data_IF_094501591089
#
_entry.id   IF_094501591089
#
_cell.length_a   1.000
_cell.length_b   1.000
_cell.length_c   1.000
_cell.angle_alpha   90.00
_cell.angle_beta   90.00
_cell.angle_gamma   90.00
#
_symmetry.space_group_name_H-M   'P 1'
#
loop_
_entity.id
_entity.type
_entity.pdbx_description
1 polymer ?
#
# COMPACT_ATOMS: atom_id res chain seq x y z
N UNK A 1 5.62 21.62 -28.11
CA UNK A 1 6.69 20.27 -27.93
C UNK A 1 5.61 19.15 -28.82
N UNK A 2 5.15 18.29 -29.76
CA UNK A 2 5.04 17.20 -29.80
C UNK A 2 5.41 16.12 -28.65
N UNK A 3 4.20 15.97 -27.57
CA UNK A 3 4.58 14.78 -26.67
C UNK A 3 4.82 13.32 -27.38
N UNK A 4 5.94 12.76 -27.04
CA UNK A 4 6.25 11.59 -27.33
C UNK A 4 4.61 10.69 -26.69
N UNK A 5 3.74 10.46 -27.44
CA UNK A 5 2.78 10.05 -26.85
C UNK A 5 2.63 8.72 -27.77
N UNK A 6 2.37 7.58 -27.37
CA UNK A 6 1.70 6.18 -27.78
C UNK A 6 1.22 6.31 -28.97
N UNK A 7 1.27 4.98 -30.11
CA UNK A 7 0.70 4.87 -31.25
C UNK A 7 -0.45 3.95 -31.29
N UNK A 8 -0.40 3.11 -30.23
CA UNK A 8 -1.08 1.94 -30.05
C UNK A 8 -2.40 2.54 -28.96
N UNK A 9 -3.39 2.51 -29.88
CA UNK A 9 -5.37 2.69 -29.72
C UNK A 9 -5.98 2.16 -27.92
N UNK A 10 -4.75 0.59 -27.88
CA UNK A 10 -5.41 0.54 -26.95
C UNK A 10 -4.74 0.49 -25.32
N UNK A 11 -3.58 1.54 -25.28
CA UNK A 11 -2.69 2.45 -24.52
C UNK A 11 -3.26 3.48 -23.95
N UNK A 12 -4.07 4.05 -25.53
CA UNK A 12 -4.72 5.78 -25.12
C UNK A 12 -5.93 5.75 -24.20
N UNK A 13 -6.61 4.98 -24.85
CA UNK A 13 -8.48 4.12 -24.69
C UNK A 13 -8.30 4.01 -23.22
N UNK A 14 -7.32 2.70 -22.99
CA UNK A 14 -6.69 2.29 -21.33
C UNK A 14 -6.87 3.55 -20.68
N UNK A 15 -5.89 4.70 -21.01
CA UNK A 15 -5.96 5.90 -20.69
C UNK A 15 -7.08 6.73 -20.64
N UNK A 16 -7.66 6.71 -21.38
CA UNK A 16 -9.36 7.51 -21.23
C UNK A 16 -10.00 6.56 -19.59
N UNK A 17 -10.17 5.99 -20.47
CA UNK A 17 -10.85 4.62 -19.28
C UNK A 17 -10.71 5.16 -17.81
N UNK A 18 -9.68 4.80 -17.58
CA UNK A 18 -8.77 4.82 -16.10
C UNK A 18 -8.81 6.23 -15.92
N UNK A 19 -8.22 7.32 -16.39
CA UNK A 19 -8.71 8.32 -15.83
C UNK A 19 -10.16 9.32 -15.31
N UNK A 20 -11.15 8.69 -16.26
CA UNK A 20 -12.67 9.23 -15.69
C UNK A 20 -12.55 7.68 -14.47
N UNK A 21 -12.33 6.37 -14.32
CA UNK A 21 -12.67 5.81 -12.98
C UNK A 21 -11.96 6.76 -11.69
N UNK A 22 -10.63 7.42 -12.19
CA UNK A 22 -9.89 8.10 -10.78
C UNK A 22 -10.47 9.06 -10.65
N UNK A 23 -10.97 9.43 -11.78
CA UNK A 23 -11.85 11.29 -11.27
C UNK A 23 -13.07 10.83 -10.62
N UNK A 24 -13.97 9.90 -10.81
CA UNK A 24 -14.96 9.62 -10.32
C UNK A 24 -15.41 8.98 -9.74
N UNK A 25 -14.72 7.65 -9.02
CA UNK A 25 -14.81 7.00 -7.91
C UNK A 25 -14.19 7.46 -6.67
N UNK A 26 -14.82 7.59 -5.43
CA UNK A 26 -14.63 7.59 -4.11
C UNK A 26 -13.45 6.70 -3.55
N UNK A 27 -13.37 6.13 -4.40
CA UNK A 27 -12.19 4.65 -3.72
C UNK A 27 -10.64 5.11 -3.94
N UNK A 28 -10.60 5.50 -5.40
CA UNK A 28 -9.27 6.61 -5.85
C UNK A 28 -8.80 7.60 -4.74
N UNK A 29 -9.46 8.39 -4.30
CA UNK A 29 -9.61 9.50 -3.13
C UNK A 29 -8.60 8.54 -2.08
N UNK A 30 -9.21 7.29 -1.65
CA UNK A 30 -9.62 6.74 -0.71
C UNK A 30 -7.75 6.16 -0.42
N UNK A 31 -7.60 5.10 -1.67
CA UNK A 31 -6.41 4.89 -1.95
C UNK A 31 -5.09 5.37 -1.77
N UNK A 32 -4.98 7.31 -1.92
CA UNK A 32 -4.32 7.74 -1.52
C UNK A 32 -4.60 9.04 -1.62
N UNK A 33 -4.79 9.85 -0.84
CA UNK A 33 -5.42 10.80 -1.11
C UNK A 33 -4.15 11.98 -1.65
N UNK A 34 -3.20 12.38 -1.29
CA UNK A 34 -2.20 13.66 -1.85
C UNK A 34 -1.34 12.80 -3.44
N UNK A 35 -1.60 11.65 -3.88
CA UNK A 35 -1.78 11.63 -5.60
C UNK A 35 -2.85 11.62 -6.21
N UNK A 36 -3.87 11.82 -5.35
CA UNK A 36 -5.45 12.32 -6.02
C UNK A 36 -5.76 13.64 -6.02
N UNK A 37 -5.10 14.33 -5.07
CA UNK A 37 -5.47 15.54 -5.34
C UNK A 37 -4.04 16.43 -6.52
N UNK A 38 -3.06 15.82 -6.48
CA UNK A 38 -2.24 16.28 -7.45
C UNK A 38 -2.33 15.35 -8.70
N UNK A 39 -3.63 14.61 -9.19
CA UNK A 39 -3.97 14.15 -10.37
C UNK A 39 -5.47 15.07 -10.65
N UNK A 40 -5.97 15.36 -9.99
CA UNK A 40 -7.19 15.94 -9.99
C UNK A 40 -7.57 16.70 -11.44
N UNK A 41 -6.66 17.81 -11.18
CA UNK A 41 -6.62 18.44 -12.23
C UNK A 41 -6.58 18.37 -14.07
N UNK A 42 -5.74 17.38 -13.80
CA UNK A 42 -5.46 16.31 -15.34
C UNK A 42 -6.78 15.15 -15.36
N UNK A 43 -6.87 14.46 -14.45
CA UNK A 43 -8.17 13.44 -14.63
C UNK A 43 -9.40 14.26 -14.90
N UNK A 44 -9.74 15.27 -14.38
CA UNK A 44 -11.09 16.03 -14.22
C UNK A 44 -11.26 16.79 -15.98
N UNK A 45 -9.93 17.22 -16.11
CA UNK A 45 -9.61 17.65 -17.79
C UNK A 45 -10.04 16.26 -18.84
N UNK A 46 -9.54 15.28 -18.57
CA UNK A 46 -10.44 14.34 -19.23
C UNK A 46 -11.34 13.76 -19.45
N UNK A 47 -12.02 14.18 -18.24
CA UNK A 47 -13.87 13.87 -18.02
C UNK A 47 -14.30 15.25 -18.85
N UNK A 48 -14.27 16.22 -18.82
CA UNK A 48 -14.42 17.20 -19.80
C UNK A 48 -14.42 16.96 -20.84
N UNK A 49 -13.29 16.62 -21.37
CA UNK A 49 -12.89 16.12 -22.96
C UNK A 49 -14.14 15.29 -23.24
N UNK A 50 -13.84 13.83 -22.43
CA UNK A 50 -15.39 12.89 -22.51
C UNK A 50 -16.78 13.55 -22.83
N UNK A 51 -17.15 14.20 -21.79
CA UNK A 51 -18.13 15.13 -21.91
C UNK A 51 -18.57 16.03 -23.14
N UNK A 52 -17.46 16.86 -23.70
CA UNK A 52 -17.42 17.08 -24.99
C UNK A 52 -17.17 16.74 -26.29
N UNK A 53 -17.33 14.94 -25.87
CA UNK A 53 -16.86 14.17 -27.65
C UNK A 53 -17.64 14.15 -27.99
N UNK A 54 -17.45 14.69 -29.86
CA UNK A 54 -18.31 15.06 -30.95
C UNK A 54 -19.46 13.73 -30.66
N UNK A 55 -18.96 12.72 -30.88
CA UNK A 55 -19.16 11.36 -30.72
C UNK A 55 -20.25 11.29 -29.58
N UNK A 56 -21.64 10.84 -29.93
CA UNK A 56 -22.58 10.85 -28.97
C UNK A 56 -22.79 9.28 -27.95
N UNK A 57 -21.79 8.51 -29.05
CA UNK A 57 -21.93 6.93 -27.96
C UNK A 57 -21.12 7.29 -27.00
N UNK A 58 -19.72 7.72 -27.58
CA UNK A 58 -18.42 7.90 -26.65
C UNK A 58 -19.11 9.26 -25.21
N UNK A 59 -19.73 10.05 -25.50
CA UNK A 59 -20.35 10.50 -24.51
C UNK A 59 -21.04 9.74 -23.62
N UNK A 60 -21.93 9.35 -24.18
CA UNK A 60 -23.39 8.74 -23.03
C UNK A 60 -22.28 7.14 -22.40
N UNK A 61 -21.07 7.29 -23.12
CA UNK A 61 -20.47 5.94 -22.53
C UNK A 61 -20.01 6.45 -21.20
N UNK A 62 -19.18 7.36 -21.72
CA UNK A 62 -18.14 7.82 -20.88
C UNK A 62 -19.23 8.43 -19.27
N UNK A 63 -19.98 8.97 -19.85
CA UNK A 63 -21.37 9.95 -18.45
C UNK A 63 -21.91 8.57 -17.83
N UNK A 64 -21.89 7.00 -18.49
CA UNK A 64 -22.52 6.12 -17.54
C UNK A 64 -21.52 5.75 -16.50
N UNK A 65 -19.83 5.78 -17.29
CA UNK A 65 -18.81 4.95 -16.51
C UNK A 65 -18.16 5.87 -15.19
N UNK A 66 -18.86 7.34 -15.66
CA UNK A 66 -18.20 8.39 -14.53
C UNK A 66 -19.54 8.36 -13.46
N UNK A 67 -20.93 7.82 -13.44
CA UNK A 67 -21.61 7.86 -12.72
C UNK A 67 -21.71 6.87 -11.58
N UNK A 68 -21.21 5.02 -12.41
CA UNK A 68 -21.01 3.82 -12.12
C UNK A 68 -19.54 3.49 -12.19
N UNK A 69 -18.40 3.92 -11.76
CA UNK A 69 -17.04 3.69 -11.74
C UNK A 69 -16.88 2.09 -11.47
N UNK A 70 -17.61 1.52 -10.68
CA UNK A 70 -17.68 0.31 -10.12
C UNK A 70 -18.31 -0.69 -11.04
N UNK A 71 -18.88 -0.37 -12.68
CA UNK A 71 -19.19 -1.76 -13.05
C UNK A 71 -18.64 -1.49 -14.41
N UNK A 72 -17.96 -3.12 -14.11
CA UNK A 72 -16.89 -3.42 -15.56
C UNK A 72 -17.79 -3.66 -16.85
N UNK A 73 -18.85 -3.49 -17.27
CA UNK A 73 -19.01 -3.58 -18.96
C UNK A 73 -19.35 -1.95 -18.76
N UNK A 74 -19.25 -0.74 -18.30
CA UNK A 74 -19.48 0.29 -18.63
C UNK A 74 -17.59 0.89 -18.99
N UNK A 75 -16.75 0.02 -18.12
CA UNK A 75 -15.49 0.39 -18.15
C UNK A 75 -14.73 -0.39 -20.27
N UNK A 76 -15.27 -1.52 -20.06
CA UNK A 76 -15.32 -1.94 -21.44
C UNK A 76 -15.68 -1.80 -22.67
N UNK A 77 -17.38 -1.46 -22.35
CA UNK A 77 -17.74 -0.56 -23.58
C UNK A 77 -17.14 0.73 -23.44
N UNK A 78 -16.46 1.82 -23.01
CA UNK A 78 -16.45 2.79 -23.51
C UNK A 78 -14.84 2.82 -24.42
N UNK A 79 -14.28 1.85 -23.16
CA UNK A 79 -12.56 1.24 -24.09
C UNK A 79 -12.71 0.61 -25.34
N UNK A 80 -13.83 -0.28 -25.80
CA UNK A 80 -13.83 -0.78 -27.20
C UNK A 80 -14.38 0.53 -27.74
N UNK A 81 -14.81 1.53 -27.69
CA UNK A 81 -15.78 2.56 -28.69
C UNK A 81 -14.68 3.51 -28.85
N UNK A 82 -13.96 3.76 -28.53
CA UNK A 82 -12.66 4.26 -28.26
C UNK A 82 -11.77 3.81 -28.87
N UNK A 83 -11.29 2.68 -29.17
CA UNK A 83 -10.26 1.59 -29.83
C UNK A 83 -10.90 1.18 -31.39
N UNK A 84 -12.33 1.81 -31.55
CA UNK A 84 -12.71 1.31 -32.76
C UNK A 84 -12.91 2.10 -33.69
N UNK A 85 -12.58 3.82 -32.84
CA UNK A 85 -12.76 5.11 -32.92
C UNK A 85 -11.38 6.13 -33.00
N UNK A 86 -10.26 5.23 -33.12
CA UNK A 86 -8.96 5.94 -32.61
C UNK A 86 -8.13 6.69 -34.08
N UNK A 87 -8.56 5.84 -34.66
CA UNK A 87 -7.89 6.55 -36.03
C UNK A 87 -8.97 8.26 -36.81
N UNK A 88 -10.42 8.53 -35.83
CA UNK A 88 -11.34 8.95 -36.29
C UNK A 88 -10.51 10.82 -35.46
N UNK A 89 -10.52 12.31 -36.71
CA UNK A 89 -9.59 12.82 -36.03
C UNK A 89 -10.41 14.09 -34.34
N UNK A 90 -11.62 13.41 -34.71
CA UNK A 90 -12.42 13.56 -33.29
C UNK A 90 -12.16 12.71 -31.83
N UNK A 91 -11.70 11.81 -31.81
CA UNK A 91 -10.92 11.27 -30.80
C UNK A 91 -9.33 11.75 -30.03
N UNK A 92 -8.66 12.37 -31.27
CA UNK A 92 -7.50 12.57 -30.75
C UNK A 92 -7.34 13.39 -29.94
N UNK A 93 -8.37 14.34 -29.16
CA UNK A 93 -8.54 15.50 -28.07
C UNK A 93 -8.60 14.87 -26.69
N UNK A 94 -9.26 13.90 -26.85
CA UNK A 94 -9.70 12.88 -25.44
C UNK A 94 -8.35 12.01 -25.21
N UNK A 95 -7.39 11.55 -26.37
CA UNK A 95 -6.31 10.91 -26.32
C UNK A 95 -5.19 11.33 -25.72
N UNK A 96 -4.98 13.00 -26.44
CA UNK A 96 -4.25 13.92 -25.55
C UNK A 96 -4.56 14.21 -24.17
N UNK A 97 -5.72 14.46 -23.88
CA UNK A 97 -5.95 15.10 -22.43
C UNK A 97 -5.77 13.69 -21.50
N UNK A 98 -6.12 12.28 -22.16
CA UNK A 98 -5.59 11.04 -21.15
C UNK A 98 -4.13 11.07 -21.12
N UNK A 99 -3.05 11.42 -22.45
CA UNK A 99 -1.85 10.82 -22.06
C UNK A 99 -1.06 12.04 -21.51
N UNK A 100 -1.56 13.33 -21.22
CA UNK A 100 -1.38 14.31 -20.47
C UNK A 100 -1.32 13.78 -18.99
N UNK A 101 -2.66 13.51 -18.75
CA UNK A 101 -3.07 13.08 -17.69
C UNK A 101 -1.98 11.97 -17.07
N UNK A 102 -1.44 10.50 -17.84
CA UNK A 102 -0.89 9.82 -17.84
C UNK A 102 0.40 10.06 -17.00
N UNK A 103 0.81 11.06 -18.24
CA UNK A 103 2.20 11.59 -17.98
C UNK A 103 2.36 12.83 -16.30
N UNK A 104 1.36 13.50 -15.47
CA UNK A 104 1.16 14.39 -14.97
C UNK A 104 0.51 13.50 -13.37
N UNK A 105 0.18 12.32 -13.50
CA UNK A 105 -0.13 11.71 -12.40
C UNK A 105 0.45 10.31 -11.46
N UNK A 106 0.35 10.08 -10.84
CA UNK A 106 1.02 8.62 -10.17
C UNK A 106 -0.19 8.11 -9.28
N UNK A 107 -1.02 8.24 -10.07
CA UNK A 107 -2.87 7.24 -9.38
C UNK A 107 -2.96 7.15 -10.84
N UNK A 108 -3.04 5.53 -10.87
CA UNK A 108 -4.25 4.75 -12.67
C UNK A 108 -4.90 3.93 -11.57
N UNK A 109 -5.23 3.01 -12.46
CA UNK A 109 -6.59 2.01 -11.83
C UNK A 109 -6.10 0.41 -13.13
N UNK A 110 -6.81 -0.37 -12.64
CA UNK A 110 -6.33 -1.98 -12.99
C UNK A 110 -7.89 -2.67 -12.49
N UNK A 111 -8.40 -3.29 -14.08
CA UNK A 111 -9.42 -4.15 -13.80
C UNK A 111 -9.09 -5.12 -14.75
N UNK A 112 -9.47 -6.37 -13.91
CA UNK A 112 -9.20 -7.21 -14.39
C UNK A 112 -10.32 -7.92 -15.15
N UNK A 113 -10.22 -8.80 -16.38
CA UNK A 113 -11.23 -9.12 -17.14
C UNK A 113 -12.09 -9.93 -16.56
N UNK A 114 -12.10 -10.75 -16.05
CA UNK A 114 -12.82 -11.92 -14.75
C UNK A 114 -13.21 -11.50 -13.45
N UNK A 115 -13.30 -9.51 -13.02
CA UNK A 115 -13.45 -9.03 -11.95
C UNK A 115 -15.18 -9.35 -11.79
N UNK A 116 -15.07 -9.79 -10.57
CA UNK A 116 -17.02 -9.19 -10.54
C UNK A 116 -16.89 -8.78 -9.00
N UNK A 117 -18.24 -8.36 -8.65
CA UNK A 117 -18.54 -7.44 -7.76
C UNK A 117 -19.09 -8.33 -6.74
N UNK A 118 -19.13 -9.07 -6.72
CA UNK A 118 -19.92 -10.53 -5.57
C UNK A 118 -18.72 -10.78 -4.61
N UNK A 119 -18.18 -10.51 -3.70
CA UNK A 119 -17.85 -11.39 -2.72
C UNK A 119 -18.11 -10.69 -1.44
N UNK A 120 -18.54 -11.95 -0.64
CA UNK A 120 -18.89 -11.41 1.11
C UNK A 120 -17.99 -10.90 1.34
N UNK A 121 -17.87 -9.95 2.14
CA UNK A 121 -17.20 -9.63 3.58
C UNK A 121 -15.91 -10.48 4.36
N UNK A 122 -15.24 -10.48 4.29
CA UNK A 122 -14.22 -11.84 5.67
C UNK A 122 -14.47 -10.74 7.09
N UNK A 123 -14.84 -11.60 7.86
CA UNK A 123 -14.58 -11.34 9.48
C UNK A 123 -13.63 -11.46 10.35
N UNK A 124 -13.51 -10.75 11.54
CA UNK A 124 -11.94 -10.90 12.07
C UNK A 124 -12.41 -12.34 12.52
N UNK A 125 -13.59 -13.10 13.15
CA UNK A 125 -14.15 -13.99 13.77
C UNK A 125 -13.79 -15.51 12.72
N UNK A 126 -13.91 -14.99 11.25
CA UNK A 126 -13.59 -16.07 10.32
C UNK A 126 -12.20 -16.48 10.45
N UNK A 127 -11.53 -15.27 10.56
CA UNK A 127 -9.63 -15.55 10.27
C UNK A 127 -8.98 -15.71 11.71
N UNK A 128 -9.78 -15.59 12.62
CA UNK A 128 -9.10 -15.64 13.84
C UNK A 128 -9.82 -17.83 14.00
N UNK A 129 -11.00 -17.84 13.57
CA UNK A 129 -10.55 -19.68 13.58
C UNK A 129 -9.92 -20.46 12.40
N UNK A 130 -8.83 -19.85 11.63
CA UNK A 130 -8.06 -20.37 10.96
C UNK A 130 -6.83 -21.18 12.25
N UNK A 131 -6.12 -22.26 11.47
CA UNK A 131 -4.88 -22.62 12.42
C UNK A 131 -4.02 -21.12 11.52
N UNK A 132 -3.56 -21.00 12.74
CA UNK A 132 -2.17 -19.70 12.23
C UNK A 132 -0.81 -20.65 11.87
N UNK A 133 -0.91 -21.74 11.43
CA UNK A 133 0.31 -22.29 10.32
C UNK A 133 1.07 -22.57 11.45
N UNK A 134 2.35 -23.07 10.68
CA UNK A 134 3.97 -23.31 11.40
C UNK A 134 4.15 -22.40 12.08
N UNK A 135 4.46 -22.20 13.45
CA UNK A 135 5.64 -22.09 14.15
C UNK A 135 7.13 -21.64 13.69
N UNK A 136 7.71 -20.50 14.26
CA UNK A 136 9.14 -20.65 13.91
C UNK A 136 9.34 -21.56 15.43
N UNK A 137 10.42 -22.78 14.30
CA UNK A 137 11.32 -23.85 15.53
C UNK A 137 11.89 -23.73 16.76
N UNK A 138 12.40 -24.20 17.67
CA UNK A 138 12.35 -23.47 18.92
C UNK A 138 14.43 -23.92 18.67
N UNK A 139 15.13 -22.55 18.50
CA UNK A 139 16.14 -22.15 18.57
C UNK A 139 16.70 -22.07 17.02
N UNK A 140 15.94 -21.92 15.91
CA UNK A 140 16.40 -21.47 15.41
C UNK A 140 16.88 -19.78 15.24
N UNK A 141 17.77 -19.36 14.13
CA UNK A 141 18.54 -17.70 13.99
C UNK A 141 17.89 -17.64 12.73
N UNK A 142 16.80 -16.84 12.46
CA UNK A 142 16.03 -16.02 10.83
C UNK A 142 17.16 -15.19 10.62
N UNK A 143 17.84 -15.39 9.42
CA UNK A 143 18.13 -14.70 9.11
C UNK A 143 16.93 -12.77 8.42
N UNK A 144 15.96 -13.09 8.09
CA UNK A 144 14.91 -12.37 7.95
C UNK A 144 14.44 -11.97 9.16
N UNK A 145 13.92 -10.70 9.13
CA UNK A 145 13.31 -10.12 10.25
C UNK A 145 11.85 -9.28 9.69
N UNK A 146 10.81 -9.70 9.57
CA UNK A 146 9.69 -8.92 9.23
C UNK A 146 8.39 -8.26 10.39
N UNK A 147 8.75 -6.53 10.18
CA UNK A 147 8.62 -5.67 11.30
C UNK A 147 6.89 -5.33 10.72
N UNK A 148 5.59 -5.66 11.55
CA UNK A 148 4.37 -4.91 11.59
C UNK A 148 4.13 -4.35 12.09
N UNK A 149 4.30 -2.83 11.92
CA UNK A 149 3.72 -1.60 12.88
C UNK A 149 2.43 -1.63 13.13
N UNK A 150 1.16 -1.48 13.57
CA UNK A 150 -0.05 -2.14 13.96
C UNK A 150 -0.49 -0.94 15.25
N UNK A 151 -1.76 0.02 14.51
CA UNK A 151 -3.18 -0.22 15.44
C UNK A 151 -4.04 -0.61 14.96
N UNK A 152 -5.24 -0.82 15.46
CA UNK A 152 -6.81 -0.07 14.97
C UNK A 152 -7.53 0.19 16.38
N UNK A 153 -7.32 1.56 16.54
CA UNK A 153 -8.29 2.15 17.26
C UNK A 153 -9.67 2.98 16.24
N UNK A 154 -10.53 2.54 17.15
CA UNK A 154 -11.91 3.29 16.40
C UNK A 154 -12.40 2.58 15.11
N UNK A 155 -11.56 1.60 14.25
CA UNK A 155 -12.14 1.59 13.03
C UNK A 155 -12.61 -0.32 12.97
N UNK A 156 -13.94 -0.34 14.19
CA UNK A 156 -14.39 -1.82 14.62
C UNK A 156 -13.26 -2.97 13.90
N UNK A 157 -12.57 -3.23 14.22
CA UNK A 157 -12.05 -4.20 13.80
C UNK A 157 -10.90 -4.44 12.48
N UNK A 158 -11.46 -3.40 11.64
CA UNK A 158 -11.15 -3.66 10.16
C UNK A 158 -9.76 -3.42 9.87
N UNK A 159 -8.41 -2.92 10.31
CA UNK A 159 -7.06 -3.58 10.27
C UNK A 159 -7.11 -4.41 11.04
N UNK A 160 -7.60 -4.84 12.06
CA UNK A 160 -7.09 -6.05 12.39
C UNK A 160 -7.63 -7.23 11.56
N UNK A 161 -8.54 -7.08 10.59
CA UNK A 161 -8.80 -7.97 10.08
C UNK A 161 -7.99 -8.13 8.75
N UNK A 162 -7.11 -7.19 8.31
CA UNK A 162 -6.38 -6.78 7.39
C UNK A 162 -5.29 -7.97 7.96
N UNK A 163 -4.40 -7.45 9.11
CA UNK A 163 -3.34 -7.92 9.84
C UNK A 163 -3.80 -9.35 9.58
N UNK A 164 -4.66 -10.07 10.37
CA UNK A 164 -4.61 -11.37 10.52
C UNK A 164 -4.66 -12.47 8.76
N UNK A 165 -5.44 -11.56 8.16
CA UNK A 165 -4.70 -11.81 6.62
C UNK A 165 -3.34 -11.67 6.62
N UNK A 166 -2.82 -10.81 6.60
CA UNK A 166 -1.37 -10.72 6.39
C UNK A 166 -0.62 -11.39 6.91
N UNK A 167 -0.58 -11.89 8.31
CA UNK A 167 0.37 -12.39 9.23
C UNK A 167 -0.29 -14.26 8.46
N UNK A 168 -1.14 -14.60 8.26
CA UNK A 168 -2.07 -15.68 7.94
C UNK A 168 -0.89 -15.93 6.60
N UNK A 169 -0.98 -15.60 5.75
CA UNK A 169 -0.65 -15.06 4.44
C UNK A 169 1.06 -15.45 4.70
N UNK A 170 1.48 -14.47 5.59
CA UNK A 170 2.97 -14.98 5.99
C UNK A 170 3.07 -16.33 6.82
N UNK A 171 2.37 -16.73 7.07
CA UNK A 171 2.29 -18.59 7.35
C UNK A 171 2.23 -19.21 6.36
N UNK A 172 2.04 -18.91 5.57
CA UNK A 172 1.87 -20.05 4.09
C UNK A 172 3.03 -19.32 3.33
N UNK A 173 3.76 -19.32 3.32
CA UNK A 173 5.03 -19.00 2.89
C UNK A 173 6.03 -20.29 2.34
N UNK A 174 6.58 -20.16 0.96
CA UNK A 174 7.69 -21.18 0.46
C UNK A 174 9.07 -20.96 0.97
N UNK A 175 9.44 -19.84 1.67
CA UNK A 175 10.59 -19.38 2.08
C UNK A 175 10.84 -20.76 3.55
N UNK A 176 11.85 -21.36 3.64
CA UNK A 176 12.10 -22.44 4.96
C UNK A 176 11.68 -21.57 6.49
N UNK A 177 10.66 -21.97 6.96
CA UNK A 177 10.14 -21.34 8.30
C UNK A 177 11.21 -21.08 9.56
N UNK A 178 12.26 -21.83 9.62
CA UNK A 178 13.76 -21.60 10.41
C UNK A 178 14.31 -20.11 9.84
N UNK A 179 14.52 -19.41 8.44
CA UNK A 179 14.84 -18.47 8.12
C UNK A 179 13.98 -17.21 8.41
N UNK A 180 13.11 -17.41 8.62
CA UNK A 180 12.72 -16.20 8.97
C UNK A 180 11.60 -15.40 10.10
N UNK A 181 11.30 -14.46 10.89
CA UNK A 181 10.09 -14.32 12.14
C UNK A 181 10.13 -13.56 11.57
N UNK A 182 8.57 -13.09 12.38
CA UNK A 182 7.32 -11.90 12.28
C UNK A 182 7.40 -11.39 13.29
N UNK A 183 7.49 -9.73 13.51
CA UNK A 183 7.15 -9.17 14.61
C UNK A 183 6.14 -8.15 14.10
N UNK A 184 5.14 -8.46 15.17
CA UNK A 184 3.73 -7.47 15.38
C UNK A 184 4.37 -6.23 16.24
N UNK A 185 3.99 -4.86 16.16
CA UNK A 185 4.54 -3.97 17.23
C UNK A 185 3.09 -3.07 17.34
N UNK A 186 2.16 -3.58 18.23
CA UNK A 186 1.20 -2.98 18.68
C UNK A 186 1.39 -1.10 19.41
N UNK A 187 0.92 -0.27 18.66
CA UNK A 187 1.16 1.15 19.34
C UNK A 187 0.33 1.37 19.82
N UNK A 188 -0.48 1.82 20.49
CA UNK A 188 -1.51 2.09 21.56
C UNK A 188 -2.02 2.84 22.65
N UNK A 189 -2.63 3.23 23.38
CA UNK A 189 -3.00 3.69 24.72
C UNK A 189 -2.75 2.42 25.64
N UNK A 190 -3.42 1.31 24.94
CA UNK A 190 -3.40 0.00 25.56
C UNK A 190 -3.43 -1.26 24.67
N UNK A 191 -3.26 -2.43 25.18
CA UNK A 191 -2.55 -3.40 24.26
C UNK A 191 -3.65 -4.21 23.68
N UNK A 192 -4.76 -3.65 23.20
CA UNK A 192 -6.13 -3.86 22.89
C UNK A 192 -6.41 -5.30 22.38
N UNK A 193 -5.53 -5.54 21.16
CA UNK A 193 -5.48 -6.83 20.70
C UNK A 193 -4.21 -8.03 20.50
N UNK A 194 -3.58 -7.89 21.74
CA UNK A 194 -2.44 -8.75 22.34
C UNK A 194 -3.07 -10.58 22.01
N UNK A 195 -4.33 -10.49 23.09
CA UNK A 195 -4.73 -12.03 22.94
C UNK A 195 -5.04 -12.64 21.78
N UNK A 196 -5.46 -11.74 20.29
CA UNK A 196 -5.84 -12.38 19.01
C UNK A 196 -4.51 -12.31 18.34
N UNK A 197 -3.63 -11.67 18.15
CA UNK A 197 -2.29 -11.68 17.56
C UNK A 197 -1.36 -12.49 17.96
N UNK A 198 -1.11 -12.86 19.10
CA UNK A 198 -0.02 -13.68 19.56
C UNK A 198 -0.16 -15.00 18.90
N UNK A 199 -0.83 -15.64 18.70
CA UNK A 199 -1.18 -16.86 18.09
C UNK A 199 -0.83 -16.65 16.48
N UNK A 200 -0.75 -15.72 16.06
CA UNK A 200 -0.13 -15.66 14.42
C UNK A 200 0.99 -15.05 14.13
N UNK A 201 1.49 -14.44 15.10
CA UNK A 201 2.86 -13.39 15.13
C UNK A 201 4.04 -14.62 15.79
N UNK A 202 5.29 -14.28 15.66
CA UNK A 202 6.43 -15.24 16.65
C UNK A 202 6.74 -14.16 17.94
N UNK A 203 7.14 -12.97 17.53
CA UNK A 203 6.48 -11.85 18.76
C UNK A 203 5.83 -10.72 18.78
N UNK A 204 5.22 -10.42 19.74
CA UNK A 204 4.04 -9.28 20.19
C UNK A 204 4.95 -8.20 21.11
N UNK A 205 4.88 -7.01 20.38
CA UNK A 205 5.41 -5.97 21.46
C UNK A 205 4.34 -5.12 21.68
N UNK A 206 4.42 -4.20 22.85
CA UNK A 206 3.63 -3.26 22.71
C UNK A 206 3.92 -2.28 23.14
N UNK A 207 3.95 -1.28 21.98
CA UNK A 207 4.54 0.29 22.80
C UNK A 207 3.69 1.97 22.87
N UNK A 208 3.58 1.44 24.13
CA UNK A 208 2.54 2.47 24.30
C UNK A 208 2.69 3.79 23.88
N UNK A 209 1.62 4.62 23.22
CA UNK A 209 1.50 5.96 23.02
C UNK A 209 0.25 6.14 22.67
N UNK A 210 -0.49 6.86 23.55
CA UNK A 210 -2.10 7.65 23.64
C UNK A 210 -2.47 8.28 22.58
N UNK A 211 -1.42 9.02 21.53
CA UNK A 211 -1.61 10.35 20.75
C UNK A 211 -1.79 9.65 19.54
N UNK A 212 -1.42 10.35 18.59
CA UNK A 212 -1.08 9.98 17.12
C UNK A 212 -0.24 8.67 17.03
N UNK A 213 -0.22 8.29 15.93
CA UNK A 213 0.10 6.63 15.64
C UNK A 213 1.87 6.92 15.39
N UNK A 214 2.85 6.04 15.64
CA UNK A 214 3.53 6.76 15.12
C UNK A 214 4.25 5.64 14.81
N UNK A 215 4.60 5.01 13.23
CA UNK A 215 4.96 4.23 12.50
C UNK A 215 6.37 4.11 12.34
N UNK A 216 7.15 4.91 11.86
CA UNK A 216 8.48 5.04 12.55
C UNK A 216 8.74 4.21 13.68
N UNK A 217 8.57 4.86 14.77
CA UNK A 217 9.06 4.65 16.18
C UNK A 217 8.43 2.99 16.51
N UNK A 218 7.16 2.63 16.46
CA UNK A 218 6.67 1.49 15.97
C UNK A 218 7.82 0.24 15.20
N UNK A 219 8.02 0.31 14.15
CA UNK A 219 9.37 -0.03 13.02
C UNK A 219 10.59 0.06 13.95
N UNK A 220 11.05 0.86 14.24
CA UNK A 220 12.32 1.12 15.05
C UNK A 220 12.35 -0.01 16.33
N UNK A 221 11.27 0.41 17.05
CA UNK A 221 10.76 -0.82 18.30
C UNK A 221 10.78 -2.17 18.07
N UNK A 222 10.38 -2.34 16.99
CA UNK A 222 10.62 -3.94 16.39
C UNK A 222 11.36 -4.20 15.97
N UNK A 223 12.71 -3.32 15.27
CA UNK A 223 13.86 -3.90 14.87
C UNK A 223 14.70 -3.95 15.82
N UNK A 224 14.60 -3.78 17.00
CA UNK A 224 15.55 -3.42 18.21
C UNK A 224 15.49 -4.21 19.26
N UNK A 225 14.09 -4.63 19.43
CA UNK A 225 13.72 -5.18 20.26
C UNK A 225 13.43 -6.98 19.76
N UNK A 226 13.25 -6.68 18.88
CA UNK A 226 12.89 -8.25 18.15
C UNK A 226 14.44 -9.13 18.51
N UNK A 227 14.11 -10.27 19.28
CA UNK A 227 15.25 -11.21 19.39
C UNK A 227 15.93 -11.58 18.20
N UNK A 228 17.32 -12.18 18.59
CA UNK A 228 18.20 -12.53 17.32
C UNK A 228 19.24 -12.02 16.18
N UNK A 229 19.37 -12.41 15.50
CA UNK A 229 20.94 -11.49 14.48
C UNK A 229 20.17 -11.70 12.85
N UNK A 230 19.13 -10.89 12.69
CA UNK A 230 18.56 -10.85 11.73
C UNK A 230 19.43 -10.20 10.87
N UNK A 231 19.76 -10.91 9.21
CA UNK A 231 20.81 -9.97 8.03
C UNK A 231 19.59 -8.64 7.40
N UNK A 232 18.50 -8.73 7.09
CA UNK A 232 17.68 -8.40 6.48
C UNK A 232 16.41 -8.10 7.44
N UNK A 233 15.58 -6.63 6.96
CA UNK A 233 14.39 -6.51 7.72
C UNK A 233 13.67 -6.20 6.53
N UNK A 234 12.74 -6.69 6.65
CA UNK A 234 11.49 -6.16 6.16
C UNK A 234 10.26 -5.53 6.63
N UNK A 235 10.36 -3.99 6.71
CA UNK A 235 9.63 -3.22 7.02
C UNK A 235 7.99 -3.10 6.33
N UNK A 236 7.08 -3.83 6.52
CA UNK A 236 6.07 -4.52 6.09
C UNK A 236 4.60 -3.86 6.73
N UNK A 237 3.35 -3.04 5.95
CA UNK A 237 2.44 -2.62 6.62
C UNK A 237 1.51 -3.74 6.94
N UNK A 238 0.13 -3.64 7.39
CA UNK A 238 -0.61 -4.78 8.10
C UNK A 238 -1.32 -5.14 7.44
N UNK A 239 -1.63 -4.52 6.25
CA UNK A 239 -2.97 -4.47 5.21
C UNK A 239 -2.26 -4.83 3.79
N UNK A 240 -0.86 -5.44 3.82
CA UNK A 240 0.07 -5.99 2.57
C UNK A 240 -0.74 -7.53 2.95
N UNK A 241 -1.60 -8.22 0.78
CA UNK A 241 -1.70 -9.71 1.51
C UNK A 241 -0.57 -10.33 0.27
N UNK A 242 0.63 -10.71 1.16
CA UNK A 242 1.95 -10.90 0.22
C UNK A 242 1.07 -12.88 -0.51
N UNK A 243 1.90 -12.93 -1.65
CA UNK A 243 1.93 -14.27 -2.21
C UNK A 243 2.87 -15.12 -1.44
N UNK A 244 2.61 -16.48 -1.73
CA UNK A 244 3.63 -17.52 -1.17
C UNK A 244 5.02 -17.29 -1.62
N UNK A 245 5.54 -17.04 -2.48
CA UNK A 245 6.96 -16.79 -3.05
C UNK A 245 7.50 -15.63 -2.60
N UNK A 246 6.40 -14.38 -1.59
CA UNK A 246 7.24 -13.27 -1.18
C UNK A 246 8.36 -13.43 -0.89
N UNK A 247 8.55 -14.06 0.67
CA UNK A 247 9.79 -13.59 1.18
C UNK A 247 10.44 -14.52 0.23
N UNK A 248 10.47 -15.63 -0.21
CA UNK A 248 11.54 -16.52 -0.83
C UNK A 248 12.12 -16.01 -1.17
N UNK A 249 11.40 -14.91 -2.53
CA UNK A 249 11.76 -14.21 -3.70
C UNK A 249 12.26 -13.12 -3.23
N UNK A 250 12.32 -12.28 -2.05
CA UNK A 250 12.85 -11.36 -1.24
C UNK A 250 13.77 -11.17 -0.94
N UNK A 251 14.54 -12.44 -0.44
CA UNK A 251 15.16 -13.18 0.59
C UNK A 251 16.57 -13.14 -0.18
N UNK A 252 16.21 -13.55 -1.65
CA UNK A 252 17.33 -13.83 -2.48
C UNK A 252 17.48 -13.23 -3.51
N UNK A 253 17.10 -11.73 -3.65
CA UNK A 253 17.69 -10.83 -3.89
C UNK A 253 18.71 -10.11 -3.28
N UNK A 254 18.92 -10.13 -1.77
CA UNK A 254 20.48 -9.90 -1.30
C UNK A 254 21.65 -10.69 -1.34
N UNK A 255 21.31 -12.13 -2.06
CA UNK A 255 22.61 -12.47 -2.37
C UNK A 255 23.35 -12.04 -3.83
N UNK A 256 22.30 -11.42 -3.94
CA UNK A 256 22.66 -10.52 -5.33
C UNK A 256 24.24 -9.56 -4.73
N UNK A 257 25.11 -9.39 -5.42
CA UNK A 257 26.30 -8.17 -4.76
C UNK A 257 25.63 -6.68 -4.64
N UNK A 258 25.85 -5.67 -4.14
CA UNK A 258 25.88 -4.20 -4.30
C UNK A 258 24.60 -4.12 -3.53
N UNK A 259 23.39 -5.31 -3.29
CA UNK A 259 22.06 -4.95 -2.97
C UNK A 259 21.90 -4.49 -1.15
N UNK A 260 21.96 -3.30 -1.11
CA UNK A 260 21.49 -2.86 0.32
C UNK A 260 20.29 -2.73 0.51
N UNK A 261 18.86 -2.57 -0.09
CA UNK A 261 17.70 -3.20 0.11
C UNK A 261 16.88 -2.36 -1.64
N UNK A 262 15.61 -3.00 -1.04
CA UNK A 262 14.26 -3.03 -2.37
C UNK A 262 13.19 -2.50 -1.74
N UNK A 263 12.62 -1.88 -2.81
CA UNK A 263 11.21 -2.33 -2.79
C UNK A 263 10.56 -3.11 -3.78
N UNK A 264 9.66 -4.29 -3.39
CA UNK A 264 9.35 -5.38 -4.42
C UNK A 264 8.78 -4.26 -5.40
N UNK A 265 7.70 -3.23 -5.70
CA UNK A 265 7.22 -2.90 -6.32
C UNK A 265 7.52 -1.68 -6.84
N UNK A 266 6.79 -1.20 -8.11
CA UNK A 266 6.70 0.00 -8.51
C UNK A 266 5.09 0.68 -8.66
N UNK A 267 4.16 -0.69 -8.69
CA UNK A 267 2.60 0.01 -8.33
C UNK A 267 2.29 -1.11 -7.53
N UNK A 268 1.86 0.36 -6.15
CA UNK A 268 1.09 -0.38 -5.07
C UNK A 268 -0.70 -0.62 -5.22
N UNK A 269 -0.77 -1.66 -5.44
CA UNK A 269 -2.67 -1.97 -6.08
C UNK A 269 -3.86 -1.89 -4.42
N UNK A 270 -3.87 -0.91 -4.59
CA UNK A 270 -4.72 -0.25 -3.37
C UNK A 270 -6.37 -0.78 -3.91
N UNK A 271 -6.65 -2.25 -2.56
CA UNK A 271 -8.10 -2.82 -3.29
C UNK A 271 -9.04 -2.05 -2.83
N UNK A 272 -10.09 -2.26 -3.35
CA UNK A 272 -11.37 -1.86 -2.88
C UNK A 272 -12.46 -3.18 -2.11
N UNK A 273 -13.13 -2.81 -1.52
CA UNK A 273 -13.68 -3.49 -0.29
C UNK A 273 -14.01 -5.31 -0.63
N UNK A 274 -14.80 -5.20 -2.15
CA UNK A 274 -15.22 -6.37 -2.47
C UNK A 274 -13.75 -7.44 -2.94
N UNK A 275 -13.24 -6.49 -3.43
CA UNK A 275 -11.74 -6.94 -3.81
C UNK A 275 -10.40 -7.64 -3.17
N UNK A 276 -10.81 -7.13 -1.99
CA UNK A 276 -9.83 -7.33 -0.80
C UNK A 276 -10.55 -8.49 -0.09
N UNK A 277 -12.09 -8.37 -0.05
CA UNK A 277 -12.34 -9.59 0.61
C UNK A 277 -12.47 -11.10 -0.51
N UNK A 278 -12.39 -10.84 -2.05
CA UNK A 278 -12.24 -12.08 -2.31
C UNK A 278 -10.37 -12.26 -2.38
N UNK A 279 -9.65 -11.49 -2.86
CA UNK A 279 -8.04 -11.75 -2.63
C UNK A 279 -7.59 -12.02 -1.19
N UNK A 280 -8.43 -12.61 0.06
CA UNK A 280 -8.04 -12.96 1.25
C UNK A 280 -8.72 -14.44 0.84
N UNK A 281 -9.95 -14.77 0.69
CA UNK A 281 -10.56 -16.09 0.64
C UNK A 281 -9.52 -16.68 -0.25
N UNK A 282 -9.20 -16.01 -1.66
CA UNK A 282 -7.93 -16.63 -2.48
C UNK A 282 -6.81 -17.39 -1.36
N UNK A 283 -5.64 -15.92 -1.41
CA UNK A 283 -4.99 -15.96 -0.66
C UNK A 283 -5.27 -17.31 0.63
N UNK A 284 -5.74 -16.70 1.56
CA UNK A 284 -5.90 -17.49 2.80
C UNK A 284 -6.80 -18.32 2.70
N UNK A 285 -7.91 -18.38 2.31
CA UNK A 285 -8.76 -19.36 3.02
C UNK A 285 -8.75 -20.74 1.89
N UNK A 286 -8.47 -20.38 0.67
CA UNK A 286 -8.24 -21.11 -0.36
C UNK A 286 -7.00 -22.02 -0.59
N UNK A 287 -5.89 -21.36 0.26
CA UNK A 287 -4.33 -21.38 0.24
C UNK A 287 -3.95 -21.11 -1.23
N UNK A 288 -4.56 -20.13 -2.29
CA UNK A 288 -3.84 -19.91 -3.61
C UNK A 288 -2.35 -19.87 -3.01
N UNK A 289 -1.72 -19.71 -4.42
CA UNK A 289 -0.51 -19.43 -4.27
C UNK A 289 -0.16 -17.34 -4.76
N UNK A 290 -1.03 -16.95 -4.95
CA UNK A 290 -1.48 -15.31 -5.27
C UNK A 290 -2.83 -15.29 -5.51
N UNK A 291 -3.44 -13.82 -5.23
CA UNK A 291 -4.72 -13.97 -5.84
C UNK A 291 -4.68 -12.99 -7.02
N UNK A 292 -4.85 -13.61 -8.16
CA UNK A 292 -4.30 -13.46 -9.52
C UNK A 292 -4.56 -11.85 -10.22
N UNK A 293 -4.53 -11.45 -10.84
CA UNK A 293 -4.33 -9.96 -11.29
C UNK A 293 -5.76 -9.72 -12.28
N UNK A 294 -6.30 -10.82 -13.11
CA UNK A 294 -7.16 -10.85 -13.62
C UNK A 294 -8.83 -11.25 -12.93
N UNK A 295 -8.90 -10.84 -12.18
CA UNK A 295 -9.99 -10.84 -10.64
C UNK A 295 -9.95 -10.03 -10.32
N UNK A 296 -8.81 -8.56 -10.03
CA UNK A 296 -8.82 -7.96 -9.32
C UNK A 296 -9.09 -6.24 -9.76
N UNK A 297 -9.87 -5.88 -9.02
CA UNK A 297 -10.14 -4.37 -9.20
C UNK A 297 -9.12 -3.15 -8.39
N UNK A 298 -8.24 -2.78 -8.74
CA UNK A 298 -7.47 -1.79 -8.18
C UNK A 298 -6.73 -0.05 -8.37
N UNK A 299 -6.57 0.24 -7.20
CA UNK A 299 -5.99 1.80 -7.28
C UNK A 299 -4.60 1.67 -7.34
N UNK A 300 -3.67 1.52 -8.77
CA UNK A 300 -2.15 1.63 -8.84
C UNK A 300 -1.56 2.59 -8.34
N UNK A 301 -1.20 3.02 -6.90
CA UNK A 301 -0.25 4.06 -6.70
C UNK A 301 0.97 3.72 -7.66
N UNK A 302 1.61 4.78 -8.38
CA UNK A 302 2.85 4.59 -9.37
C UNK A 302 4.31 5.13 -8.27
N UNK A 303 5.05 4.43 -8.17
CA UNK A 303 6.00 4.44 -7.21
C UNK A 303 6.09 4.97 -5.72
N UNK A 304 4.92 4.85 -5.22
CA UNK A 304 4.84 5.25 -3.78
C UNK A 304 5.84 4.86 -2.45
N UNK A 305 6.09 5.14 -1.98
CA UNK A 305 7.45 5.06 -1.03
C UNK A 305 6.40 4.50 0.39
N UNK A 306 7.57 3.31 0.49
CA UNK A 306 6.16 2.61 2.42
C UNK A 306 6.16 1.26 1.81
N UNK A 307 5.15 0.95 2.51
CA UNK A 307 4.24 -0.27 2.36
C UNK A 307 5.02 -1.95 2.60
N UNK A 308 5.78 -1.69 1.63
CA UNK A 308 6.61 -2.99 2.02
C UNK A 308 8.48 -2.69 1.42
N UNK A 309 9.62 -2.43 2.76
CA UNK A 309 10.51 -1.80 2.45
C UNK A 309 11.52 -3.48 2.89
N UNK A 310 12.44 -3.93 1.99
CA UNK A 310 13.43 -4.78 2.58
C UNK A 310 14.73 -4.02 2.54
N UNK A 311 15.35 -4.23 3.54
CA UNK A 311 16.70 -3.67 3.71
C UNK A 311 17.64 -4.68 4.59
N UNK A 312 19.32 -4.22 4.75
CA UNK A 312 20.46 -4.84 4.91
C UNK A 312 20.14 -4.05 7.00
N UNK A 313 19.63 -5.25 7.66
CA UNK A 313 19.89 -4.67 9.33
C UNK A 313 20.73 -3.64 9.71
N UNK A 314 22.30 -3.97 9.19
CA UNK A 314 23.33 -3.00 9.38
C UNK A 314 22.85 -1.80 9.13
N UNK A 315 22.48 -1.57 7.43
CA UNK A 315 22.43 -0.15 7.25
C UNK A 315 21.55 0.23 7.46
N UNK A 316 19.79 -0.11 8.34
CA UNK A 316 19.01 0.24 9.15
C UNK A 316 19.46 1.21 9.76
N UNK A 317 20.39 0.21 10.75
CA UNK A 317 20.97 0.88 12.20
C UNK A 317 21.84 2.62 11.84
N UNK A 318 22.67 1.97 10.52
CA UNK A 318 24.29 3.19 10.37
C UNK A 318 23.02 4.23 10.37
N UNK A 319 21.73 3.91 9.45
CA UNK A 319 21.52 5.43 9.20
C UNK A 319 20.30 5.74 9.91
N UNK A 320 20.01 5.28 11.39
CA UNK A 320 19.33 5.85 12.44
C UNK A 320 17.67 5.21 12.33
N UNK A 321 17.76 4.33 11.54
CA UNK A 321 16.16 3.99 11.49
C UNK A 321 15.28 4.65 11.04
N UNK A 322 14.08 4.72 10.77
CA UNK A 322 13.20 5.30 10.85
C UNK A 322 13.09 6.77 11.26
N UNK A 323 12.85 7.67 10.93
CA UNK A 323 12.62 9.01 11.81
C UNK A 323 11.23 8.88 12.77
N UNK A 324 11.52 8.93 14.12
CA UNK A 324 10.36 9.19 14.97
C UNK A 324 9.87 10.32 14.99
N UNK A 325 9.85 11.36 14.69
CA UNK A 325 9.47 12.77 14.84
C UNK A 325 8.08 12.52 14.16
N UNK A 326 7.55 11.82 12.85
CA UNK A 326 6.69 11.08 12.20
C UNK A 326 5.81 11.03 13.16
N UNK A 327 4.43 11.81 13.09
CA UNK A 327 3.29 11.62 13.61
C UNK A 327 2.44 10.86 12.69
N UNK A 328 1.57 10.46 12.99
CA UNK A 328 0.19 10.24 11.71
C UNK A 328 0.75 9.64 11.09
N UNK A 329 0.26 9.96 9.86
CA UNK A 329 0.38 8.98 8.08
C UNK A 329 1.37 9.89 6.97
N UNK A 330 1.94 10.01 6.73
CA UNK A 330 2.61 10.52 5.66
C UNK A 330 4.33 11.35 5.77
N UNK A 331 4.74 11.15 4.60
CA UNK A 331 6.12 11.71 5.00
C UNK A 331 7.25 10.55 5.24
N UNK A 332 7.24 9.74 6.12
CA UNK A 332 8.29 9.07 7.15
C UNK A 332 9.12 8.01 5.85
N UNK A 333 7.91 7.06 4.91
CA UNK A 333 8.22 6.64 4.14
C UNK A 333 9.56 7.15 2.88
N UNK A 334 8.79 8.65 3.00
CA UNK A 334 9.81 9.13 1.67
C UNK A 334 11.42 9.57 2.18
N UNK A 335 10.99 9.96 3.50
CA UNK A 335 12.31 10.19 4.46
C UNK A 335 12.98 8.97 4.77
N UNK A 336 13.19 8.14 4.98
CA UNK A 336 13.69 6.89 4.60
C UNK A 336 14.32 6.33 3.88
N UNK A 337 13.39 6.48 2.98
CA UNK A 337 13.60 5.42 1.38
C UNK A 337 14.80 6.41 0.85
N UNK A 338 14.82 7.90 1.13
CA UNK A 338 16.02 8.81 0.54
C UNK A 338 17.16 8.91 1.15
N UNK A 339 17.04 8.74 2.59
CA UNK A 339 18.17 8.80 3.23
C UNK A 339 18.82 7.12 3.34
N UNK A 340 18.22 6.42 2.87
CA UNK A 340 18.52 5.20 2.57
C UNK A 340 19.36 4.89 1.28
N UNK A 341 18.94 5.49 0.39
CA UNK A 341 19.09 5.09 -1.32
C UNK A 341 20.42 6.23 -1.03
N UNK A 342 20.50 7.21 -0.36
CA UNK A 342 21.83 7.90 -0.44
C UNK A 342 23.08 7.11 0.47
N UNK A 343 22.73 6.14 1.53
CA UNK A 343 23.47 5.60 2.21
C UNK A 343 24.00 3.97 1.40
N UNK A 344 22.89 3.75 0.96
CA UNK A 344 23.31 2.40 0.27
C UNK A 344 22.68 1.83 -1.08
N UNK A 345 22.73 0.94 -1.98
CA UNK A 345 22.26 1.09 -3.37
C UNK A 345 20.38 0.52 -2.92
N UNK A 346 19.71 1.51 -3.39
CA UNK A 346 18.38 0.88 -3.08
C UNK A 346 17.14 0.53 -4.41
N UNK A 347 17.03 -0.86 -4.92
CA UNK A 347 16.16 -0.63 -6.03
C UNK A 347 14.98 -1.01 -5.89
N UNK A 348 14.20 -1.05 -7.11
CA UNK A 348 12.61 -0.74 -7.33
C UNK A 348 12.54 -2.00 -8.12
N UNK A 349 11.97 -3.00 -7.57
CA UNK A 349 11.10 -4.42 -8.62
C UNK A 349 9.71 -3.87 -9.09
N UNK A 350 9.38 -4.67 -10.33
CA UNK A 350 7.46 -4.88 -10.25
C UNK A 350 7.10 -6.26 -9.77
N UNK A 351 7.31 -6.17 -8.81
CA UNK A 351 6.26 -7.55 -8.37
C UNK A 351 4.65 -6.94 -7.63
N UNK A 352 3.81 -7.64 -8.19
CA UNK A 352 2.50 -7.60 -7.77
C UNK A 352 1.92 -7.41 -5.89
N UNK A 353 2.23 -5.89 -5.77
CA UNK A 353 1.82 -5.84 -4.08
C UNK A 353 0.42 -5.65 -3.72
N UNK A 354 -0.16 -5.79 -3.24
CA UNK A 354 -1.63 -5.82 -3.06
C UNK A 354 -1.62 -4.97 -1.30
N UNK A 355 -2.32 -4.19 -1.85
CA UNK A 355 -2.94 -3.41 -0.47
C UNK A 355 -4.11 -3.30 -0.44
N UNK A 356 -4.76 -4.24 0.71
CA UNK A 356 -5.84 -4.46 0.91
C UNK A 356 -6.82 -3.09 1.67
N UNK A 357 -8.10 -2.98 1.57
CA UNK A 357 -9.24 -2.25 1.77
C UNK A 357 -9.04 -1.77 3.26
N UNK A 358 -8.91 -0.37 3.73
CA UNK A 358 -9.21 -0.05 5.38
C UNK A 358 -9.68 1.05 5.67
N UNK A 359 -10.45 1.96 6.15
CA UNK A 359 -10.63 3.34 6.36
C UNK A 359 -9.30 4.12 6.63
N UNK A 360 -9.68 5.23 5.27
CA UNK A 360 -8.82 6.24 5.82
C UNK A 360 -7.82 6.76 7.12
N UNK A 361 -6.77 6.75 7.03
CA UNK A 361 -5.96 7.31 8.02
C UNK A 361 -4.99 8.45 7.57
N UNK A 362 -5.26 8.73 6.40
CA UNK A 362 -4.23 9.79 6.02
C UNK A 362 -5.05 11.60 6.47
N UNK A 363 -4.98 12.45 6.51
CA UNK A 363 -5.52 13.81 6.57
C UNK A 363 -4.36 14.40 6.18
N UNK A 364 -5.22 16.02 5.51
CA UNK A 364 -4.12 17.38 5.51
C UNK A 364 -4.80 17.70 6.34
N UNK A 365 -3.74 19.18 6.60
CA UNK A 365 -4.22 20.04 7.58
C UNK A 365 -5.10 21.19 6.60
N UNK A 366 -5.44 22.07 7.54
CA UNK A 366 -6.85 23.13 6.96
C UNK A 366 -5.72 24.06 5.53
N UNK A 367 -4.15 24.06 6.05
CA UNK A 367 -3.71 24.60 4.59
C UNK A 367 -3.58 24.00 3.37
N UNK A 368 -4.41 22.44 3.41
CA UNK A 368 -4.32 21.52 2.35
C UNK A 368 -2.58 20.61 2.57
N UNK A 369 -1.63 21.17 3.51
CA UNK A 369 -0.37 20.31 3.49
C UNK A 369 -0.77 19.19 4.37
N UNK A 370 0.27 18.12 3.94
CA UNK A 370 0.94 17.36 4.98
C UNK A 370 0.90 17.29 6.43
N UNK A 371 0.34 16.72 7.58
CA UNK A 371 0.36 16.67 9.21
C UNK A 371 2.36 17.06 9.34
N UNK A 372 3.07 16.25 8.47
CA UNK A 372 3.80 16.25 8.55
C UNK A 372 5.00 17.10 8.24
N UNK A 373 4.28 18.30 7.51
CA UNK A 373 5.15 19.18 6.42
C UNK A 373 6.13 19.85 6.83
N UNK A 374 5.96 20.07 8.16
CA UNK A 374 6.84 21.12 9.19
C UNK A 374 8.01 20.00 9.40
N UNK A 375 8.11 18.83 9.11
CA UNK A 375 9.82 18.03 9.08
C UNK A 375 10.09 18.21 8.19
N UNK A 376 11.81 18.66 8.04
CA UNK A 376 12.69 19.02 6.73
C UNK A 376 13.05 17.30 6.63
N UNK A 377 12.84 17.20 5.49
CA UNK A 377 13.46 15.55 4.58
C UNK A 377 14.50 15.47 5.00
N UNK A 378 15.26 14.50 5.31
CA UNK A 378 16.16 13.59 5.50
C UNK A 378 17.37 14.47 6.78
N UNK A 379 16.42 15.36 7.53
CA UNK A 379 17.01 15.54 8.78
C UNK A 379 17.24 14.61 9.97
N UNK A 380 16.89 13.56 9.79
CA UNK A 380 16.78 12.81 11.40
C UNK A 380 18.25 12.44 11.03
N UNK A 381 18.51 12.87 12.71
CA UNK A 381 20.11 12.32 13.22
C UNK A 381 19.70 12.28 15.03
N UNK A 382 19.25 11.17 15.08
CA UNK A 382 18.71 10.62 16.76
C UNK A 382 19.85 11.04 17.68
N UNK A 383 19.61 11.89 19.03
CA UNK A 383 20.59 12.44 20.00
C UNK A 383 20.73 11.30 20.40
N UNK A 384 19.21 10.35 20.75
CA UNK A 384 19.67 9.00 21.84
C UNK A 384 19.15 7.74 21.20
N UNK A 385 18.88 6.33 21.35
CA UNK A 385 18.71 5.53 20.89
C UNK A 385 17.41 5.38 20.15
N UNK A 386 17.44 4.63 19.17
CA UNK A 386 16.11 4.50 18.19
C UNK A 386 15.24 3.64 19.04
N UNK A 387 13.71 3.47 18.89
CA UNK A 387 13.51 2.08 19.27
C UNK A 387 13.48 1.61 20.78
N UNK A 388 13.06 2.93 21.40
CA UNK A 388 13.17 2.83 23.16
C UNK A 388 11.40 2.49 23.19
N UNK A 389 11.05 1.20 23.44
CA UNK A 389 9.37 0.94 23.86
C UNK A 389 8.52 2.05 24.88
N UNK A 390 9.67 2.94 25.87
CA UNK A 390 8.57 3.34 26.84
C UNK A 390 8.88 5.18 26.37
N UNK A 391 9.57 5.00 25.12
CA UNK A 391 10.16 7.01 24.23
C UNK A 391 8.59 7.71 24.83
N UNK A 392 7.46 7.28 24.49
CA UNK A 392 6.11 7.58 24.72
C UNK A 392 5.55 6.97 25.63
N UNK A 393 5.54 6.92 26.66
CA UNK A 393 4.77 6.30 27.71
C UNK A 393 4.41 7.48 28.57
N UNK A 394 4.91 8.58 28.88
CA UNK A 394 4.66 9.06 29.59
C UNK A 394 3.48 10.67 28.97
N UNK A 395 3.63 10.67 27.45
CA UNK A 395 2.79 11.73 26.78
C UNK A 395 1.72 11.61 27.00
N UNK A 396 1.09 12.73 27.73
CA UNK A 396 -0.54 12.70 28.10
C UNK A 396 -1.19 12.66 26.48
N UNK A 397 -2.32 12.13 26.24
CA UNK A 397 -2.98 12.27 24.97
C UNK A 397 -3.40 13.35 24.89
N UNK A 398 -2.85 13.88 23.73
CA UNK A 398 -3.06 15.31 22.51
C UNK A 398 -4.11 14.60 22.05
N UNK A 399 -5.58 15.27 22.52
CA UNK A 399 -6.82 15.58 21.62
C UNK A 399 -6.38 15.94 19.88
N UNK A 400 -6.79 15.32 19.38
CA UNK A 400 -6.83 16.29 18.04
C UNK A 400 -7.42 17.45 18.14
N UNK A 401 -7.04 18.24 18.03
CA UNK A 401 -7.64 19.98 17.56
C UNK A 401 -8.84 19.79 16.37
N UNK A 402 -9.79 19.36 16.74
CA UNK A 402 -10.90 19.44 15.62
C UNK A 402 -11.03 21.41 15.36
N UNK A 403 -10.10 21.24 14.25
CA UNK A 403 -10.07 22.53 13.36
C UNK A 403 -11.92 22.95 12.93
N UNK A 404 -12.22 23.84 13.58
CA UNK A 404 -13.64 24.60 13.11
C UNK A 404 -13.97 24.95 12.27
#
# INVERSE_FOLDING_TARGET
MAQLRPSDPEVLATAVVDSVVVASDPDARRSGLFYWEMARPWTEAVVAAVRKAEDSEIRSLGERLADDPGTPDHYHRLRAALVEQAALPSTAPLFDAAWEAECNSRIGFHLGGRHTRDAEPVSVEELRALPPGPALPAGADPEVLIVVPFRDRDTGGARLRNLLACLLALRDQSFPRDRYQVTVVESDDSPRWREVITPFTDHYLFAPKAGMFNKSWAVNAGVVNTPGRNEVVCILDADVLADRDFVARNAERFRSPGVGGHMTYRKMSCLDGPTTAWAIRERVQRRGAEAGADQLRAFQLRRPPGCCLWVRTGTFHRIGGMDERYEGWGGEDNDFVYRFDIAAPFFNHDDWMLHMQHPPASLLRDDGELVNAHIPPLSWQPEAPIGQLDRFASEPATEPTAGS
#
